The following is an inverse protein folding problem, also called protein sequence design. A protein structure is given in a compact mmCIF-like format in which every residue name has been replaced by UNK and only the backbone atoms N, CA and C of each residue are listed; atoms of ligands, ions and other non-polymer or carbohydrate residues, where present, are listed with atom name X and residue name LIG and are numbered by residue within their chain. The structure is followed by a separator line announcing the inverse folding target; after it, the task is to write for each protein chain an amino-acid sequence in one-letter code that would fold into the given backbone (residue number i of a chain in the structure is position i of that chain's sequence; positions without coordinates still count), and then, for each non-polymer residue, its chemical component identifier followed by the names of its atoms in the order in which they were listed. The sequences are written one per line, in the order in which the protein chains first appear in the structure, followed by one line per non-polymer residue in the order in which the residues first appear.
data_IF_145596510442
#
_entry.id   IF_145596510442
#
_cell.length_a   1.000
_cell.length_b   1.000
_cell.length_c   1.000
_cell.angle_alpha   90.00
_cell.angle_beta   90.00
_cell.angle_gamma   90.00
#
_symmetry.space_group_name_H-M   'P 1'
#
loop_
_entity.id
_entity.type
_entity.pdbx_description
1 polymer ?
#
# COMPACT_ATOMS: atom_id res chain seq x y z
N UNK A 1 1.77 -19.05 -0.50
CA UNK A 1 0.25 -18.64 -0.44
C UNK A 1 0.35 -16.79 -0.80
N UNK A 2 -0.57 -16.35 -1.70
CA UNK A 2 0.09 -14.59 -2.15
C UNK A 2 -1.13 -13.82 -1.35
N UNK A 3 -0.43 -12.57 -1.32
CA UNK A 3 -1.27 -11.85 -0.56
C UNK A 3 -1.02 -9.93 -1.05
N UNK A 4 -2.18 -9.56 -0.72
CA UNK A 4 -2.44 -8.41 -0.94
C UNK A 4 -3.18 -7.32 0.12
N UNK A 5 -1.87 -6.57 0.97
CA UNK A 5 -2.46 -5.67 1.96
C UNK A 5 -2.35 -4.15 1.19
N UNK A 6 -3.44 -3.70 1.75
CA UNK A 6 -3.76 -2.03 1.81
C UNK A 6 -3.80 -1.60 3.42
N UNK A 7 -3.16 -0.76 3.52
CA UNK A 7 -2.87 0.19 4.05
C UNK A 7 -2.72 1.51 4.27
N UNK A 8 -3.23 2.55 5.13
CA UNK A 8 -3.29 3.83 5.09
C UNK A 8 -2.43 4.75 6.04
N UNK A 9 -1.86 5.56 6.08
CA UNK A 9 -0.87 6.01 6.81
C UNK A 9 -0.22 7.49 6.36
N UNK A 10 0.65 7.84 6.97
CA UNK A 10 1.29 9.32 6.87
C UNK A 10 2.53 9.17 6.50
N UNK A 11 2.69 7.76 5.61
CA UNK A 11 3.83 7.82 5.23
C UNK A 11 3.87 6.22 4.52
N UNK A 12 5.47 6.38 3.13
CA UNK A 12 5.09 4.98 2.50
C UNK A 12 5.14 3.98 2.75
N UNK A 13 4.91 2.57 1.83
CA UNK A 13 4.14 1.84 2.76
C UNK A 13 5.74 0.84 2.50
N UNK A 14 6.90 1.21 1.62
CA UNK A 14 7.92 0.48 1.99
C UNK A 14 8.54 0.62 3.12
N UNK A 15 8.29 2.03 3.79
CA UNK A 15 8.93 1.77 5.46
C UNK A 15 8.90 0.94 6.83
N UNK A 16 7.66 0.52 6.25
CA UNK A 16 7.48 -0.48 7.69
C UNK A 16 7.72 -0.20 8.59
N UNK A 17 7.75 1.25 9.22
CA UNK A 17 8.45 1.41 10.67
C UNK A 17 7.59 0.14 11.90
N UNK A 18 7.93 -0.07 12.91
CA UNK A 18 7.18 -0.68 13.96
C UNK A 18 5.91 -0.58 14.15
N UNK A 19 5.33 -1.57 14.06
CA UNK A 19 3.73 -1.07 14.47
C UNK A 19 3.06 -0.78 13.09
N UNK A 20 3.38 -0.81 12.08
CA UNK A 20 3.19 -0.42 10.23
C UNK A 20 1.83 -1.50 10.21
N UNK A 21 1.51 -2.36 11.27
CA UNK A 21 0.63 -3.46 10.88
C UNK A 21 -0.79 -2.70 11.65
N UNK A 22 -0.58 -1.90 12.27
CA UNK A 22 -2.13 -0.94 12.70
C UNK A 22 -2.83 -0.27 11.82
N UNK A 23 -1.74 0.03 10.56
CA UNK A 23 -2.42 0.66 10.01
C UNK A 23 -2.99 -0.19 8.54
N UNK A 24 -3.07 -1.26 8.60
CA UNK A 24 -3.57 -2.12 7.54
C UNK A 24 -5.03 -1.92 7.75
N UNK A 25 -6.26 -1.53 6.44
CA UNK A 25 -7.15 -1.10 6.23
C UNK A 25 -7.55 -2.84 5.96
N UNK A 26 -6.94 -3.55 4.87
CA UNK A 26 -7.37 -4.93 4.76
C UNK A 26 -6.37 -5.65 4.01
N UNK A 27 -6.58 -7.18 4.72
CA UNK A 27 -5.78 -7.93 3.75
C UNK A 27 -6.43 -8.99 2.66
N UNK A 28 -6.06 -9.20 1.79
CA UNK A 28 -6.89 -10.16 0.69
C UNK A 28 -5.83 -11.60 0.10
N UNK A 29 -5.92 -12.92 0.60
CA UNK A 29 -4.79 -13.82 0.61
C UNK A 29 -5.61 -14.30 -0.91
N UNK A 30 -4.65 -15.33 -1.86
CA UNK A 30 -5.14 -16.04 -2.92
C UNK A 30 -4.18 -16.98 -2.90
N UNK A 31 -4.82 -18.51 -3.24
CA UNK A 31 -4.39 -19.31 -3.60
C UNK A 31 -3.06 -19.38 -4.53
N UNK A 32 -3.33 -19.19 -5.97
CA UNK A 32 -2.80 -19.23 -7.41
C UNK A 32 -2.73 -17.72 -7.76
N UNK A 33 -1.05 -17.88 -8.23
CA UNK A 33 -0.61 -16.67 -8.48
C UNK A 33 -1.72 -15.46 -9.30
N UNK A 34 -2.77 -16.40 -10.45
CA UNK A 34 -3.59 -15.85 -11.40
C UNK A 34 -4.71 -15.11 -10.82
N UNK A 35 -4.95 -15.86 -9.68
CA UNK A 35 -5.86 -14.91 -9.20
C UNK A 35 -5.49 -13.63 -8.23
N UNK A 36 -3.90 -13.80 -7.66
CA UNK A 36 -3.47 -12.49 -6.96
C UNK A 36 -3.37 -11.49 -8.36
N UNK A 37 -2.45 -12.17 -9.11
CA UNK A 37 -2.43 -10.95 -10.44
C UNK A 37 -3.63 -10.37 -10.86
N UNK A 38 -4.95 -11.10 -11.01
CA UNK A 38 -6.09 -10.63 -11.43
C UNK A 38 -6.68 -9.28 -10.72
N UNK A 39 -6.42 -9.77 -9.35
CA UNK A 39 -6.93 -9.14 -8.08
C UNK A 39 -5.85 -7.63 -8.13
N UNK A 40 -4.43 -8.13 -8.05
CA UNK A 40 -3.64 -6.87 -8.21
C UNK A 40 -3.86 -5.93 -9.27
N UNK A 41 -4.07 -6.41 -10.80
CA UNK A 41 -4.39 -5.25 -11.40
C UNK A 41 -5.34 -4.67 -11.75
N UNK A 42 -6.50 -5.50 -10.90
CA UNK A 42 -7.86 -4.55 -10.60
C UNK A 42 -7.89 -3.30 -9.66
N UNK A 43 -7.03 -3.98 -8.68
CA UNK A 43 -6.88 -2.67 -7.73
C UNK A 43 -5.77 -1.29 -7.94
N UNK A 44 -4.88 -1.84 -8.75
CA UNK A 44 -4.02 -1.08 -9.03
C UNK A 44 -4.73 0.26 -10.24
N UNK A 45 -5.23 -0.60 -11.05
CA UNK A 45 -6.22 0.10 -12.12
C UNK A 45 -7.20 1.04 -10.96
N UNK A 46 -8.29 0.72 -10.14
CA UNK A 46 -8.79 1.38 -9.28
C UNK A 46 -8.03 2.80 -8.44
N UNK A 47 -6.64 2.48 -7.87
CA UNK A 47 -6.23 3.67 -6.93
C UNK A 47 -5.84 4.47 -8.29
N UNK A 48 -4.84 3.98 -9.56
CA UNK A 48 -4.36 5.33 -9.96
C UNK A 48 -6.01 6.26 -10.87
N UNK A 49 -6.96 5.09 -11.00
CA UNK A 49 -7.88 6.20 -11.15
C UNK A 49 -8.78 6.88 -9.93
N UNK A 50 -8.39 6.54 -9.11
CA UNK A 50 -9.03 7.62 -7.56
C UNK A 50 -8.06 8.39 -7.18
N UNK A 51 -6.50 8.24 -7.37
CA UNK A 51 -5.09 8.72 -6.68
C UNK A 51 -4.25 9.80 -8.01
N UNK A 52 -4.28 11.38 -7.82
CA UNK A 52 -3.23 11.90 -8.70
C UNK A 52 -1.68 11.20 -9.16
N UNK A 53 -1.41 10.90 -7.70
CA UNK A 53 0.22 10.37 -8.06
C UNK A 53 0.40 8.96 -7.35
N UNK A 54 1.40 8.61 -7.55
CA UNK A 54 1.97 7.39 -7.58
C UNK A 54 3.35 6.87 -7.50
N UNK A 55 4.09 6.01 -6.40
CA UNK A 55 4.95 6.06 -6.23
C UNK A 55 5.50 4.56 -5.72
N UNK A 56 6.35 3.51 -6.73
CA UNK A 56 6.60 2.22 -6.75
C UNK A 56 7.71 2.26 -6.21
N UNK A 57 8.40 0.69 -5.16
CA UNK A 57 9.50 0.29 -4.85
C UNK A 57 9.69 -1.60 -4.90
N UNK A 58 10.91 -1.46 -5.14
CA UNK A 58 10.75 -3.41 -5.61
C UNK A 58 9.80 -3.93 -5.70
N UNK A 59 8.73 -3.76 -7.23
CA UNK A 59 8.01 -4.37 -8.05
C UNK A 59 6.88 -4.73 -6.70
N UNK A 60 7.15 -4.61 -4.99
CA UNK A 60 6.29 -5.00 -4.14
C UNK A 60 5.59 -4.03 -3.25
N UNK A 61 6.19 -2.71 -3.53
CA UNK A 61 5.04 -1.83 -2.95
C UNK A 61 5.01 -0.08 -3.82
N UNK A 62 3.54 -0.09 -3.18
CA UNK A 62 2.65 1.03 -4.50
C UNK A 62 2.42 2.20 -3.54
N UNK A 63 2.23 2.86 -3.62
CA UNK A 63 2.31 4.38 -2.68
C UNK A 63 1.17 4.79 -3.82
N UNK A 64 -0.03 5.85 -3.24
CA UNK A 64 -0.74 6.49 -4.12
C UNK A 64 -2.08 7.17 -3.28
N UNK A 65 -1.46 8.46 -3.37
CA UNK A 65 -1.76 9.88 -3.09
C UNK A 65 -2.33 10.80 -4.27
N UNK A 66 -2.65 12.06 -3.29
CA UNK A 66 -3.43 13.22 -3.77
C UNK A 66 -3.61 14.58 -2.80
N UNK A 67 -2.98 15.70 -3.64
CA UNK A 67 -2.85 16.72 -2.75
C UNK A 67 -4.18 16.81 -1.79
N UNK A 68 -5.10 17.30 -2.08
CA UNK A 68 -6.27 16.97 -1.16
C UNK A 68 -5.99 16.01 -0.07
N UNK A 69 -5.92 14.94 0.70
CA UNK A 69 -5.58 14.04 1.52
C UNK A 69 -4.53 14.24 2.48
N UNK A 70 -4.61 14.88 3.29
CA UNK A 70 -3.41 14.87 4.42
C UNK A 70 -4.18 15.13 5.67
N UNK A 71 -3.30 14.74 7.07
CA UNK A 71 -3.94 14.81 8.10
C UNK A 71 -2.71 15.90 8.99
N UNK A 72 -3.18 16.52 9.49
CA UNK A 72 -2.79 17.17 10.61
C UNK A 72 -1.76 16.36 11.88
N UNK A 73 -0.91 15.98 11.50
CA UNK A 73 0.48 15.20 12.63
C UNK A 73 0.96 16.33 13.62
N UNK A 74 0.03 15.84 14.98
CA UNK A 74 0.51 16.66 16.45
C UNK A 74 2.14 16.60 17.15
N UNK A 75 2.83 15.18 16.45
CA UNK A 75 4.10 15.30 16.36
C UNK A 75 5.20 16.16 15.31
N UNK A 76 4.60 16.48 14.27
CA UNK A 76 5.07 16.57 13.23
C UNK A 76 4.98 18.77 12.95
N UNK A 77 3.83 18.49 13.99
CA UNK A 77 2.99 20.29 13.94
C UNK A 77 3.44 20.86 13.01
N UNK A 78 2.54 20.05 11.43
CA UNK A 78 2.49 20.08 10.12
C UNK A 78 1.27 19.05 9.50
N UNK A 79 1.01 19.11 8.39
CA UNK A 79 -0.18 18.92 7.85
C UNK A 79 0.84 17.24 6.72
N UNK A 80 0.74 16.06 7.74
CA UNK A 80 1.32 15.26 6.63
C UNK A 80 0.37 14.44 5.72
N UNK A 81 1.03 14.11 4.98
CA UNK A 81 0.47 13.52 3.35
C UNK A 81 0.42 11.94 3.55
N UNK A 82 -1.11 11.59 3.56
CA UNK A 82 -1.64 10.50 3.52
C UNK A 82 -0.97 9.59 2.29
N UNK A 83 -0.68 8.60 2.34
CA UNK A 83 -0.31 7.36 1.63
C UNK A 83 -1.26 6.39 1.52
N UNK A 84 -1.81 5.56 0.65
CA UNK A 84 -2.65 4.55 0.52
C UNK A 84 -1.65 3.59 -0.30
N UNK A 85 -1.05 2.71 0.46
CA UNK A 85 -0.63 1.56 0.54
C UNK A 85 -0.93 -0.03 0.03
N UNK A 86 -0.47 -0.10 -0.86
CA UNK A 86 -0.74 -1.46 -1.43
C UNK A 86 1.01 -2.31 -1.46
N UNK A 87 0.87 -2.99 -0.35
CA UNK A 87 2.02 -4.47 -0.34
C UNK A 87 1.47 -5.54 -1.07
N UNK A 88 2.33 -5.98 -2.05
CA UNK A 88 2.09 -7.40 -2.30
C UNK A 88 3.45 -8.43 -1.56
N UNK A 89 3.01 -9.32 -1.36
CA UNK A 89 3.18 -10.24 -0.70
C UNK A 89 3.51 -11.81 -1.82
N UNK A 90 4.66 -12.37 -1.84
CA UNK A 90 4.51 -13.92 -2.92
C UNK A 90 5.27 -14.52 -2.16
N UNK A 91 5.11 -16.14 -2.41
CA UNK A 91 5.86 -16.96 -1.54
C UNK A 91 7.54 -17.18 -1.91
N UNK A 92 7.97 -16.14 -3.06
CA UNK A 92 9.30 -15.48 -3.49
C UNK A 92 9.94 -14.57 -2.67
N UNK A 93 9.11 -13.48 -2.11
CA UNK A 93 9.03 -12.68 -1.72
C UNK A 93 9.36 -13.14 0.15
N UNK A 94 8.74 -14.32 0.53
CA UNK A 94 9.01 -14.39 1.70
C UNK A 94 10.27 -14.85 2.59
N UNK A 95 10.87 -15.55 1.48
CA UNK A 95 12.32 -16.54 1.83
C UNK A 95 13.48 -15.99 1.29
N UNK A 96 13.36 -14.09 1.32
CA UNK A 96 14.55 -13.62 0.83
C UNK A 96 14.44 -12.53 2.39
#
# INVERSE_FOLDING_TARGET
MYKIIYMKADYEPWWQFDGWEEYIVSTKQFDTEQQFQMALNHLLAQFRNKYEFEAHKNERFYAFWSEDECEFCEACDDDAQIYHGIIVLTPEAITR
#
